data_IF_431509533185
#
_entry.id   IF_431509533185
#
_cell.length_a   1.000
_cell.length_b   1.000
_cell.length_c   1.000
_cell.angle_alpha   90.00
_cell.angle_beta   90.00
_cell.angle_gamma   90.00
#
_symmetry.space_group_name_H-M   'P 1'
#
loop_
_entity.id
_entity.type
_entity.pdbx_description
1 polymer ?
#
# COMPACT_ATOMS: atom_id res chain seq x y z
N UNK A 1 -7.60 11.32 14.93
CA UNK A 1 -6.57 10.96 16.09
C UNK A 1 -6.17 12.33 16.91
N UNK A 2 -5.49 12.60 15.82
CA UNK A 2 -4.65 13.70 16.52
C UNK A 2 -5.18 15.79 16.33
N UNK A 3 -6.10 15.48 16.01
CA UNK A 3 -7.16 16.92 15.42
C UNK A 3 -6.59 17.97 14.44
N UNK A 4 -5.21 17.34 14.25
CA UNK A 4 -4.84 17.80 13.11
C UNK A 4 -5.57 18.20 11.62
N UNK A 5 -6.97 19.06 11.90
CA UNK A 5 -7.40 19.42 10.96
C UNK A 5 -7.12 20.93 9.87
N UNK A 6 -6.99 21.15 9.32
CA UNK A 6 -6.51 22.16 8.27
C UNK A 6 -8.32 23.09 8.76
N UNK A 7 -7.42 24.78 8.93
CA UNK A 7 -8.17 25.86 9.68
C UNK A 7 -9.59 25.88 8.29
N UNK A 8 -9.42 25.64 6.77
CA UNK A 8 -10.46 25.68 6.57
C UNK A 8 -11.46 24.84 6.28
N UNK A 9 -11.66 23.64 6.97
CA UNK A 9 -12.87 22.93 7.26
C UNK A 9 -13.66 23.54 8.58
N UNK A 10 -12.91 24.66 8.93
CA UNK A 10 -13.81 25.24 9.91
C UNK A 10 -13.86 24.25 11.17
N UNK A 11 -13.36 23.53 11.80
CA UNK A 11 -13.31 22.53 12.45
C UNK A 11 -13.24 23.20 14.04
N UNK A 12 -13.90 23.54 15.08
CA UNK A 12 -13.77 24.07 16.07
C UNK A 12 -13.27 23.71 17.68
N UNK A 13 -13.23 22.02 17.27
CA UNK A 13 -12.85 21.40 18.55
C UNK A 13 -13.54 19.68 18.53
N UNK A 14 -13.61 18.86 19.21
CA UNK A 14 -14.66 17.89 20.07
C UNK A 14 -14.25 17.17 18.90
N UNK A 15 -14.96 16.06 19.12
CA UNK A 15 -14.55 14.78 18.73
C UNK A 15 -15.35 15.25 17.02
N UNK A 16 -13.96 14.26 16.22
CA UNK A 16 -14.61 14.95 14.42
C UNK A 16 -15.42 13.74 14.17
N UNK A 17 -16.41 13.98 13.87
CA UNK A 17 -17.81 13.39 13.00
C UNK A 17 -17.13 12.90 11.78
N UNK A 18 -17.95 12.34 10.84
CA UNK A 18 -17.98 11.84 9.06
C UNK A 18 -18.09 13.26 8.14
N UNK A 19 -18.57 14.34 8.87
CA UNK A 19 -18.84 15.43 8.07
C UNK A 19 -17.32 16.39 7.87
N UNK A 20 -16.63 16.51 8.96
CA UNK A 20 -15.10 16.74 9.23
C UNK A 20 -13.96 15.89 8.09
N UNK A 21 -14.49 14.57 8.39
CA UNK A 21 -13.45 13.54 8.07
C UNK A 21 -13.90 13.54 6.55
N UNK A 22 -14.62 13.25 6.06
CA UNK A 22 -15.00 12.98 4.57
C UNK A 22 -14.96 14.85 3.63
N UNK A 23 -15.03 15.87 4.55
CA UNK A 23 -14.87 17.07 4.07
C UNK A 23 -12.95 16.96 3.75
N UNK A 24 -11.82 16.31 4.56
CA UNK A 24 -10.77 16.72 4.07
C UNK A 24 -10.33 15.48 3.28
N UNK A 25 -10.96 14.15 3.17
CA UNK A 25 -10.68 13.61 2.01
C UNK A 25 -11.40 13.64 0.85
N UNK A 26 -12.35 14.53 0.48
CA UNK A 26 -13.16 14.31 -1.00
C UNK A 26 -13.27 16.33 -1.01
N UNK A 27 -13.36 16.94 0.16
CA UNK A 27 -13.69 18.48 -0.44
C UNK A 27 -15.05 18.54 -0.42
N UNK A 28 -15.55 19.55 -0.61
CA UNK A 28 -17.28 19.97 -0.55
C UNK A 28 -17.38 20.99 -1.56
N UNK A 29 -18.47 21.44 -1.57
CA UNK A 29 -18.92 22.50 -2.44
C UNK A 29 -17.93 23.53 -2.22
N UNK A 30 -18.07 24.05 -1.43
CA UNK A 30 -16.74 25.21 -0.73
C UNK A 30 -15.44 25.46 -0.64
N UNK A 31 -14.85 24.00 0.04
CA UNK A 31 -13.63 23.92 0.37
C UNK A 31 -13.12 22.71 -0.78
N UNK A 32 -11.25 22.43 -1.03
CA UNK A 32 -11.27 21.23 -1.59
C UNK A 32 -10.68 20.40 -0.69
N UNK A 33 -10.94 19.39 -1.18
CA UNK A 33 -9.75 17.99 -0.70
C UNK A 33 -8.19 18.71 0.23
N UNK A 34 -8.16 17.46 0.73
CA UNK A 34 -6.62 17.60 0.99
C UNK A 34 -6.25 17.07 0.25
N UNK A 35 -4.18 16.84 0.01
CA UNK A 35 -3.99 16.36 -0.68
C UNK A 35 -3.97 14.56 -0.59
N UNK A 36 -3.84 13.89 -1.77
CA UNK A 36 -3.82 12.66 -1.75
C UNK A 36 -2.73 11.82 -2.33
N UNK A 37 -1.76 10.93 -2.43
CA UNK A 37 -0.43 11.04 -2.83
C UNK A 37 -0.22 9.46 -2.62
N UNK A 38 0.68 8.89 -2.97
CA UNK A 38 0.91 7.41 -3.21
C UNK A 38 1.48 6.90 -1.75
N UNK A 39 0.92 5.63 -1.12
CA UNK A 39 1.50 5.65 0.13
C UNK A 39 2.44 4.34 -0.44
N UNK A 40 3.70 4.73 -0.38
CA UNK A 40 5.23 4.15 -0.81
C UNK A 40 4.94 3.85 -2.22
N UNK A 41 5.83 2.94 -2.97
CA UNK A 41 5.34 2.31 -3.94
C UNK A 41 4.10 1.46 -4.34
N UNK A 42 2.96 1.25 -3.45
CA UNK A 42 1.81 0.80 -3.17
C UNK A 42 0.81 1.75 -4.41
N UNK A 43 -0.06 0.95 -4.92
CA UNK A 43 -1.32 1.34 -5.24
C UNK A 43 -2.45 2.14 -4.84
N UNK A 44 -1.91 2.40 -3.21
CA UNK A 44 -3.22 2.85 -2.16
C UNK A 44 -2.23 4.14 -2.30
N UNK A 45 -3.78 5.14 -1.87
CA UNK A 45 -3.01 6.19 -1.48
C UNK A 45 -3.56 6.77 0.25
N UNK A 46 -2.62 7.66 0.43
CA UNK A 46 -3.20 8.36 1.95
C UNK A 46 -3.12 9.77 1.25
N UNK A 47 -3.81 10.11 2.42
CA UNK A 47 -4.41 11.75 2.28
C UNK A 47 -3.43 12.01 3.05
N UNK A 48 -2.13 13.48 2.76
CA UNK A 48 -1.06 13.74 3.69
C UNK A 48 -1.95 14.88 4.45
N UNK A 49 -0.69 14.43 5.45
CA UNK A 49 -1.44 16.03 6.72
C UNK A 49 -0.38 16.76 6.46
N UNK A 50 -1.37 18.30 6.51
CA UNK A 50 -0.67 19.07 6.08
C UNK A 50 -0.90 19.82 7.82
N UNK A 51 0.40 20.18 7.75
CA UNK A 51 1.16 20.84 9.56
C UNK A 51 1.83 22.05 9.53
N UNK A 52 1.76 22.72 10.34
CA UNK A 52 2.55 24.00 10.71
C UNK A 52 3.09 24.41 12.27
N UNK A 53 3.04 25.54 12.45
CA UNK A 53 3.80 25.80 13.84
C UNK A 53 2.61 26.17 14.84
N UNK A 54 1.15 26.51 13.85
CA UNK A 54 0.24 27.11 14.63
C UNK A 54 -0.98 25.72 14.45
N UNK A 55 -0.73 24.49 14.55
CA UNK A 55 -1.84 23.79 14.78
C UNK A 55 -1.92 22.87 16.18
N UNK A 56 -2.94 22.94 16.51
CA UNK A 56 -3.62 22.94 17.39
C UNK A 56 -3.56 21.47 17.67
N UNK A 57 -3.10 20.27 18.06
CA UNK A 57 -3.47 19.21 18.25
C UNK A 57 -3.89 18.75 19.65
N UNK A 58 -5.11 17.85 19.27
CA UNK A 58 -5.81 17.89 20.99
C UNK A 58 -6.48 16.14 20.33
N UNK A 59 -6.87 15.29 21.17
CA UNK A 59 -7.42 13.88 20.88
C UNK A 59 -8.58 13.89 20.58
N UNK A 60 -8.78 14.07 19.64
CA UNK A 60 -10.34 14.41 18.43
C UNK A 60 -11.03 13.11 17.37
N UNK A 61 -10.58 12.08 17.88
CA UNK A 61 -11.37 11.08 17.44
C UNK A 61 -10.52 9.45 18.28
N UNK A 62 -11.42 8.87 18.46
CA UNK A 62 -11.38 7.38 19.71
C UNK A 62 -11.45 6.59 18.82
N UNK A 63 -11.10 6.26 17.13
CA UNK A 63 -11.48 5.14 16.44
C UNK A 63 -10.84 4.31 17.38
N UNK A 64 -9.86 3.97 17.47
CA UNK A 64 -8.89 3.20 18.02
C UNK A 64 -9.76 2.39 19.06
N UNK A 65 -9.99 3.09 20.29
CA UNK A 65 -10.15 1.99 21.61
C UNK A 65 -11.63 1.58 21.36
N UNK A 66 -12.53 2.55 20.40
CA UNK A 66 -14.11 2.41 20.13
C UNK A 66 -14.00 0.92 19.45
N UNK A 67 -13.02 0.67 18.38
CA UNK A 67 -13.08 -0.31 17.76
C UNK A 67 -12.25 -1.76 17.92
N UNK A 68 -11.11 -1.24 19.22
CA UNK A 68 -10.95 -2.19 20.28
C UNK A 68 -11.63 -2.96 21.08
N UNK A 69 -12.78 -1.82 21.99
CA UNK A 69 -13.73 -2.50 22.64
C UNK A 69 -14.69 -3.16 22.03
N UNK A 70 -15.11 -2.71 20.81
CA UNK A 70 -16.01 -3.47 20.17
C UNK A 70 -15.84 -4.65 20.19
N UNK A 71 -14.28 -5.24 19.12
CA UNK A 71 -13.89 -6.65 19.34
C UNK A 71 -13.70 -7.38 20.85
N UNK A 72 -13.60 -6.75 21.61
CA UNK A 72 -13.26 -7.33 22.70
C UNK A 72 -14.98 -7.57 23.00
N UNK A 73 -15.72 -6.74 23.06
CA UNK A 73 -17.62 -6.89 23.49
C UNK A 73 -17.63 -8.74 22.97
N UNK A 74 -16.92 -8.94 21.23
CA UNK A 74 -17.23 -10.40 20.94
C UNK A 74 -16.71 -11.13 21.19
N UNK A 75 -15.69 -11.22 22.37
CA UNK A 75 -14.88 -12.44 22.53
C UNK A 75 -13.38 -12.30 22.07
N UNK A 76 -13.15 -11.25 20.90
CA UNK A 76 -12.20 -10.94 20.18
C UNK A 76 -11.25 -10.25 20.68
N UNK A 77 -9.76 -10.53 21.58
CA UNK A 77 -8.84 -9.78 21.56
C UNK A 77 -8.35 -9.18 20.79
N UNK A 78 -7.51 -7.70 20.27
CA UNK A 78 -7.13 -7.78 18.82
C UNK A 78 -6.21 -6.98 19.37
N UNK A 79 -5.24 -6.50 18.34
CA UNK A 79 -3.63 -5.49 18.16
C UNK A 79 -4.08 -4.67 17.71
N UNK A 80 -4.31 -3.22 18.70
CA UNK A 80 -4.61 -1.90 18.19
C UNK A 80 -3.23 -1.72 17.17
N UNK A 81 -3.81 -1.06 15.80
CA UNK A 81 -2.66 -0.60 14.82
C UNK A 81 -3.03 0.83 14.50
N UNK A 82 -1.55 1.83 15.29
CA UNK A 82 -1.55 3.34 14.51
C UNK A 82 -0.42 3.21 13.88
N UNK A 83 -0.42 4.12 13.02
CA UNK A 83 1.12 4.98 12.40
C UNK A 83 1.61 5.89 13.52
N UNK A 84 3.19 5.47 13.99
CA UNK A 84 3.76 5.22 14.33
C UNK A 84 4.35 7.17 14.31
N UNK A 85 4.74 7.60 15.64
CA UNK A 85 4.28 9.41 15.59
C UNK A 85 5.59 10.21 14.89
N UNK A 86 6.85 9.14 14.12
CA UNK A 86 7.38 9.90 13.27
C UNK A 86 7.14 9.49 12.01
N UNK A 87 6.58 8.41 11.40
CA UNK A 87 6.52 8.29 10.44
C UNK A 87 5.22 9.09 10.13
N UNK A 88 4.20 9.28 10.15
CA UNK A 88 3.04 10.34 10.80
C UNK A 88 3.63 11.74 10.04
N UNK A 89 4.67 11.80 10.95
CA UNK A 89 5.44 13.65 10.53
C UNK A 89 6.14 13.64 9.19
N UNK A 90 6.96 12.63 8.99
CA UNK A 90 7.81 12.66 7.90
C UNK A 90 6.84 12.03 6.58
N UNK A 91 5.55 11.60 6.93
CA UNK A 91 4.38 11.55 5.45
C UNK A 91 3.55 12.59 5.52
N UNK A 92 3.53 13.80 6.25
CA UNK A 92 3.23 15.09 6.01
C UNK A 92 3.81 16.21 5.20
N UNK A 93 3.30 17.00 5.41
CA UNK A 93 3.61 18.16 4.63
C UNK A 93 3.39 19.59 5.55
N UNK A 94 4.22 20.61 4.99
CA UNK A 94 3.85 22.00 5.85
C UNK A 94 2.98 22.20 4.91
N UNK A 95 1.92 22.89 5.66
CA UNK A 95 0.43 23.52 5.18
C UNK A 95 1.06 24.59 4.21
N UNK A 96 -0.19 25.53 3.56
CA UNK A 96 0.08 26.30 2.76
C UNK A 96 -0.01 28.22 3.63
N UNK A 97 1.33 28.62 3.54
CA UNK A 97 1.92 29.76 4.10
C UNK A 97 2.59 29.19 5.06
N UNK A 98 3.25 28.01 5.37
CA UNK A 98 4.22 27.56 6.34
C UNK A 98 5.48 27.76 5.06
N UNK A 99 6.74 27.76 5.73
CA UNK A 99 8.02 27.95 5.30
C UNK A 99 7.73 25.82 4.52
N UNK A 100 8.77 26.14 3.62
CA UNK A 100 8.56 24.71 2.48
C UNK A 100 10.02 24.09 3.14
N UNK A 101 11.03 24.30 4.05
CA UNK A 101 11.68 23.73 4.76
C UNK A 101 11.08 23.18 6.22
N UNK A 102 9.97 23.79 6.56
CA UNK A 102 10.03 23.31 7.96
C UNK A 102 9.80 21.76 8.58
N UNK A 103 10.83 21.77 9.32
CA UNK A 103 11.29 20.41 9.95
C UNK A 103 9.81 19.73 10.50
N UNK A 104 9.08 19.35 9.81
CA UNK A 104 7.73 18.49 10.64
C UNK A 104 7.87 17.76 11.92
N UNK A 105 9.33 17.12 11.64
CA UNK A 105 9.38 16.34 13.14
C UNK A 105 10.04 17.25 13.83
N UNK A 106 10.11 18.34 14.16
CA UNK A 106 9.76 19.63 15.13
C UNK A 106 8.62 19.63 16.01
N UNK A 107 7.78 18.94 15.55
CA UNK A 107 6.10 18.77 16.20
C UNK A 107 5.57 17.86 16.80
N UNK A 108 6.85 17.08 17.00
CA UNK A 108 7.08 15.46 17.55
C UNK A 108 6.47 16.01 18.96
N UNK A 109 7.25 16.45 20.35
CA UNK A 109 6.50 17.01 21.62
C UNK A 109 5.49 17.53 21.15
N UNK A 110 4.65 17.93 20.27
CA UNK A 110 3.41 18.91 20.73
C UNK A 110 2.32 17.09 20.35
N UNK A 111 2.70 16.52 19.59
CA UNK A 111 1.97 15.42 18.90
C UNK A 111 2.40 13.80 20.14
N UNK A 112 3.31 13.58 21.13
CA UNK A 112 3.50 12.41 21.49
C UNK A 112 2.78 12.34 23.07
N UNK A 113 1.97 13.77 23.63
CA UNK A 113 1.18 13.84 25.18
C UNK A 113 0.00 13.16 24.40
N UNK A 114 -0.82 13.35 23.05
CA UNK A 114 -1.90 12.91 22.34
C UNK A 114 -1.64 11.02 22.08
N UNK A 115 -0.51 10.50 21.75
CA UNK A 115 0.09 9.14 21.68
C UNK A 115 -0.21 8.63 23.04
N UNK A 116 0.19 9.39 24.38
CA UNK A 116 -0.09 8.67 25.32
C UNK A 116 -0.86 8.30 26.23
N UNK A 117 -1.92 9.87 25.48
CA UNK A 117 -3.29 9.72 26.04
C UNK A 117 -4.40 8.32 25.54
N UNK A 118 -3.99 8.26 24.22
CA UNK A 118 -4.64 6.92 23.02
C UNK A 118 -3.67 5.89 23.72
N UNK A 119 -2.92 5.28 23.95
CA UNK A 119 -2.07 4.07 24.76
C UNK A 119 -2.81 4.10 26.27
N UNK A 120 -2.97 5.30 26.79
CA UNK A 120 -3.20 4.72 28.26
C UNK A 120 -4.87 4.32 28.36
N UNK A 121 -5.33 5.38 27.50
CA UNK A 121 -7.09 4.57 27.25
C UNK A 121 -7.39 2.66 26.79
N UNK A 122 -6.20 2.95 25.52
CA UNK A 122 -5.89 1.51 25.02
C UNK A 122 -5.87 0.43 26.28
N UNK A 123 -4.75 0.98 26.99
CA UNK A 123 -4.25 -0.11 27.83
C UNK A 123 -5.68 -0.61 29.18
N UNK A 124 -6.48 0.93 29.43
CA UNK A 124 -7.09 1.06 30.11
C UNK A 124 -8.81 0.28 29.58
N UNK A 125 -8.69 -0.17 28.36
CA UNK A 125 -9.44 -0.73 27.83
C UNK A 125 -9.19 -2.52 27.82
N UNK A 126 -8.26 -2.60 28.14
CA UNK A 126 -7.81 -4.19 28.44
C UNK A 126 -6.46 -4.96 27.36
N UNK A 127 -5.76 -3.72 26.40
CA UNK A 127 -5.25 -4.11 25.82
C UNK A 127 -4.38 -4.92 25.93
N UNK A 128 -3.41 -5.47 25.58
CA UNK A 128 -2.20 -6.29 26.25
C UNK A 128 -0.85 -6.02 25.15
N UNK A 129 -1.07 -5.69 23.86
CA UNK A 129 -0.15 -5.48 22.53
C UNK A 129 -1.13 -4.34 22.05
N UNK A 130 -0.27 -3.60 21.58
CA UNK A 130 -0.04 -1.77 20.37
C UNK A 130 1.04 -2.43 19.28
N UNK A 131 0.40 -1.78 17.76
CA UNK A 131 1.29 -2.08 16.79
C UNK A 131 1.75 -0.63 16.51
N UNK A 132 2.60 -0.24 16.37
CA UNK A 132 2.95 1.24 15.87
C UNK A 132 3.96 1.14 14.29
N UNK A 133 3.45 1.47 13.73
CA UNK A 133 3.62 1.16 12.18
C UNK A 133 4.67 2.28 11.64
N UNK A 134 6.01 1.97 11.83
CA UNK A 134 7.11 2.92 11.31
C UNK A 134 7.36 2.87 9.86
N UNK A 135 6.89 2.55 9.06
CA UNK A 135 7.48 2.38 7.55
C UNK A 135 8.15 3.19 6.96
N UNK A 136 8.71 4.32 7.40
CA UNK A 136 9.82 5.42 6.86
C UNK A 136 10.77 5.37 7.59
N UNK A 137 11.31 4.45 7.90
CA UNK A 137 12.42 3.24 8.70
C UNK A 137 13.09 2.63 7.04
N UNK A 138 12.25 2.13 6.25
CA UNK A 138 12.84 1.38 4.84
C UNK A 138 13.27 2.57 4.19
N UNK A 139 13.31 4.17 4.60
CA UNK A 139 13.88 5.10 3.57
C UNK A 139 15.73 5.19 3.90
N UNK A 140 15.83 5.71 3.02
CA UNK A 140 16.98 6.71 3.15
C UNK A 140 16.88 7.93 4.18
N UNK A 141 17.05 7.94 5.62
CA UNK A 141 16.77 8.81 6.48
C UNK A 141 18.11 9.50 7.04
N UNK A 142 18.12 10.28 7.24
CA UNK A 142 19.48 11.37 7.64
C UNK A 142 19.33 10.93 9.08
N UNK A 143 20.54 11.13 10.07
CA UNK A 143 21.10 11.57 11.31
C UNK A 143 20.17 11.96 12.28
N UNK A 144 19.32 13.30 12.03
CA UNK A 144 18.35 14.11 13.10
C UNK A 144 16.86 13.01 12.40
N UNK A 145 16.86 12.69 11.66
CA UNK A 145 15.48 11.97 11.28
C UNK A 145 15.63 10.69 12.17
N UNK A 146 16.17 9.85 11.79
CA UNK A 146 16.84 8.52 12.60
C UNK A 146 17.08 9.02 14.25
N UNK A 147 17.35 10.12 14.59
CA UNK A 147 17.48 10.64 16.08
C UNK A 147 15.97 10.69 16.71
N UNK A 148 15.04 11.32 15.68
CA UNK A 148 13.59 12.13 16.32
C UNK A 148 12.94 10.42 16.59
N UNK A 149 13.00 9.21 16.10
CA UNK A 149 12.79 8.23 16.65
C UNK A 149 13.37 7.60 18.41
N UNK A 150 14.59 7.28 18.27
CA UNK A 150 14.57 7.67 19.48
C UNK A 150 14.38 8.02 20.43
N UNK A 151 14.53 9.59 20.49
CA UNK A 151 13.61 10.71 21.19
C UNK A 151 11.96 10.51 21.04
N UNK A 152 11.24 9.64 20.30
CA UNK A 152 10.06 9.51 19.97
C UNK A 152 9.28 8.22 21.06
N UNK A 153 10.59 7.14 20.82
CA UNK A 153 10.44 5.79 21.92
C UNK A 153 10.68 5.81 23.04
N UNK A 154 12.08 7.02 23.68
CA UNK A 154 12.24 7.21 24.84
C UNK A 154 11.26 7.91 25.60
N UNK A 155 10.45 9.25 25.08
CA UNK A 155 9.69 10.04 25.52
C UNK A 155 8.08 8.93 26.07
N UNK A 156 7.88 8.01 24.89
CA UNK A 156 6.59 6.58 24.88
C UNK A 156 6.79 5.79 26.05
N UNK A 157 8.44 5.49 26.54
CA UNK A 157 8.52 4.00 27.14
C UNK A 157 7.42 3.97 28.34
N UNK A 158 7.61 5.43 29.40
CA UNK A 158 6.96 5.33 30.45
C UNK A 158 5.05 5.07 30.30
N UNK A 159 4.89 5.27 29.08
CA UNK A 159 3.12 5.24 28.93
C UNK A 159 3.19 3.84 28.11
N UNK A 160 4.25 3.35 27.27
CA UNK A 160 4.09 1.93 27.09
C UNK A 160 4.42 0.57 28.39
N UNK A 161 5.04 1.33 29.58
CA UNK A 161 5.36 -0.25 30.42
C UNK A 161 3.88 -0.57 30.69
N UNK A 162 4.33 -1.84 30.84
CA UNK A 162 2.54 -2.36 31.33
C UNK A 162 1.57 -2.95 30.47
N UNK A 163 2.41 -2.70 28.92
CA UNK A 163 1.90 -2.89 27.17
C UNK A 163 2.86 -3.48 26.09
N UNK A 164 2.83 -4.81 25.98
CA UNK A 164 3.55 -4.97 25.08
C UNK A 164 3.82 -4.03 23.60
N UNK A 165 4.54 -3.20 23.04
CA UNK A 165 4.70 -2.96 21.49
C UNK A 165 5.76 -3.62 20.85
N UNK A 166 4.98 -3.22 19.80
CA UNK A 166 5.30 -3.35 18.38
C UNK A 166 5.80 -2.46 17.63
N UNK A 167 7.00 -2.25 16.53
CA UNK A 167 7.24 -1.55 15.74
C UNK A 167 7.33 -2.27 14.48
N UNK A 168 6.51 -1.82 13.31
CA UNK A 168 6.40 -2.37 12.07
C UNK A 168 7.33 -1.73 11.14
N UNK A 169 7.45 -2.63 10.43
CA UNK A 169 8.44 -1.76 8.97
C UNK A 169 7.98 -2.97 7.93
N UNK A 170 7.73 -2.04 6.58
CA UNK A 170 7.66 -2.85 5.54
C UNK A 170 7.81 -2.56 4.29
N UNK A 171 7.79 -2.96 3.09
CA UNK A 171 7.83 -2.75 1.60
C UNK A 171 9.57 -2.32 1.25
N UNK A 172 10.20 -2.65 2.10
CA UNK A 172 11.82 -2.89 1.66
C UNK A 172 12.40 -3.06 2.63
N UNK A 173 13.97 -3.30 2.55
CA UNK A 173 14.95 -3.03 3.47
C UNK A 173 14.95 -2.31 4.82
N UNK A 174 15.38 -2.16 5.51
CA UNK A 174 15.39 -1.55 6.48
C UNK A 174 16.67 -1.22 6.68
N UNK A 175 17.77 -0.16 6.16
CA UNK A 175 18.99 0.42 6.17
C UNK A 175 19.77 -0.13 7.24
N UNK A 176 21.25 -0.20 7.60
CA UNK A 176 21.68 -0.64 8.49
C UNK A 176 21.44 0.59 9.48
N UNK A 177 21.67 1.72 9.53
CA UNK A 177 21.92 2.84 10.79
C UNK A 177 20.40 2.84 11.31
N UNK A 178 19.33 2.84 9.89
CA UNK A 178 17.91 2.43 10.50
C UNK A 178 17.42 1.42 11.15
N UNK A 179 18.34 -0.23 11.11
CA UNK A 179 18.38 -0.89 12.19
C UNK A 179 18.79 -1.18 13.01
N UNK A 180 20.06 -0.10 13.61
CA UNK A 180 20.33 -0.21 14.96
C UNK A 180 19.34 0.86 15.63
N UNK A 181 18.89 2.03 15.13
CA UNK A 181 18.23 2.78 15.92
C UNK A 181 16.38 1.98 15.91
N UNK A 182 16.25 1.12 14.94
CA UNK A 182 14.55 0.31 15.00
C UNK A 182 15.12 -0.31 16.40
N UNK A 183 15.62 -1.39 16.58
CA UNK A 183 16.38 -2.42 17.61
C UNK A 183 16.53 -1.98 18.85
N UNK A 184 17.18 -0.75 18.70
CA UNK A 184 18.12 -0.08 19.98
C UNK A 184 16.46 1.09 20.43
N UNK A 185 15.48 0.72 20.32
CA UNK A 185 14.54 1.88 20.43
C UNK A 185 13.69 1.21 22.20
N UNK A 186 13.37 2.12 22.93
CA UNK A 186 12.76 2.08 24.15
C UNK A 186 11.44 1.90 24.30
N UNK A 187 11.29 0.98 25.64
CA UNK A 187 9.46 0.53 25.79
C UNK A 187 8.56 -0.55 24.41
N UNK A 188 9.79 -0.83 23.33
CA UNK A 188 9.55 -1.52 22.44
C UNK A 188 9.72 -3.00 22.70
N UNK A 189 9.07 -3.82 22.66
CA UNK A 189 8.95 -5.29 23.02
C UNK A 189 9.31 -6.30 21.41
N UNK A 190 8.64 -5.90 20.26
CA UNK A 190 8.69 -6.78 19.17
C UNK A 190 9.07 -5.56 18.15
N UNK A 191 9.77 -6.17 16.88
CA UNK A 191 10.20 -5.30 15.75
C UNK A 191 9.48 -6.53 14.70
N UNK A 192 8.73 -6.06 13.83
CA UNK A 192 8.20 -6.54 12.65
C UNK A 192 9.31 -6.29 11.28
N UNK A 193 9.51 -6.81 10.23
CA UNK A 193 10.37 -6.58 9.01
C UNK A 193 9.66 -7.73 7.88
N UNK A 194 9.07 -6.53 6.82
CA UNK A 194 9.57 -7.60 5.70
C UNK A 194 10.31 -8.16 5.11
N UNK A 195 10.21 -9.90 5.22
CA UNK A 195 11.27 -10.82 4.51
C UNK A 195 10.26 -11.31 2.83
N UNK A 196 10.03 -10.49 2.65
CA UNK A 196 9.64 -10.74 1.07
C UNK A 196 10.35 -9.75 -0.35
N UNK A 197 10.39 -8.67 0.69
CA UNK A 197 10.91 -7.38 -0.28
C UNK A 197 12.69 -6.56 0.51
N UNK A 198 12.51 -7.36 1.84
CA UNK A 198 13.37 -7.00 2.71
C UNK A 198 15.12 -8.14 3.08
N UNK A 199 15.58 -8.77 1.83
CA UNK A 199 16.32 -9.22 1.85
C UNK A 199 17.50 -8.79 2.84
N UNK A 200 18.06 -7.99 2.43
CA UNK A 200 18.81 -7.28 3.75
C UNK A 200 18.72 -7.19 4.89
N UNK A 201 17.86 -6.88 5.25
CA UNK A 201 17.52 -7.02 6.37
C UNK A 201 17.22 -8.28 7.29
N UNK A 202 16.70 -9.49 6.29
CA UNK A 202 17.54 -10.20 7.01
C UNK A 202 18.76 -11.08 7.39
N UNK A 203 19.43 -10.64 6.28
CA UNK A 203 20.99 -10.58 6.77
C UNK A 203 21.41 -9.72 7.94
N UNK A 204 21.10 -8.45 7.78
CA UNK A 204 21.35 -7.98 9.64
C UNK A 204 20.71 -8.88 10.52
N UNK A 205 19.87 -9.17 10.74
CA UNK A 205 19.10 -10.22 11.87
C UNK A 205 20.01 -10.90 12.09
N UNK A 206 20.01 -11.72 10.84
CA UNK A 206 20.96 -13.44 10.79
C UNK A 206 22.83 -12.88 11.48
N UNK A 207 23.23 -11.39 11.68
CA UNK A 207 24.11 -10.45 11.96
C UNK A 207 24.16 -10.40 13.34
N UNK A 208 22.59 -9.90 13.94
CA UNK A 208 22.65 -10.64 15.66
C UNK A 208 21.11 -9.80 15.53
N UNK A 209 20.28 -10.24 16.65
CA UNK A 209 19.23 -9.62 16.66
C UNK A 209 18.66 -9.41 18.43
N UNK A 210 18.50 -8.02 18.86
CA UNK A 210 18.30 -7.95 20.43
C UNK A 210 17.61 -9.30 21.18
N UNK A 211 18.12 -9.57 22.18
CA UNK A 211 17.47 -11.17 22.86
C UNK A 211 16.27 -10.92 23.41
N UNK A 212 16.16 -9.42 23.87
CA UNK A 212 14.59 -9.28 24.82
C UNK A 212 13.62 -8.86 23.72
N UNK A 213 14.03 -9.26 22.61
CA UNK A 213 12.54 -8.51 21.96
C UNK A 213 11.98 -9.40 20.72
N UNK A 214 10.78 -9.87 20.49
CA UNK A 214 10.29 -10.36 19.69
C UNK A 214 10.66 -10.06 18.43
N UNK A 215 10.98 -10.92 17.51
CA UNK A 215 10.86 -10.67 15.99
C UNK A 215 9.77 -11.29 14.92
N UNK A 216 9.08 -10.10 14.79
CA UNK A 216 7.61 -11.03 13.50
C UNK A 216 8.40 -10.44 12.11
N UNK A 217 8.36 -11.82 11.68
CA UNK A 217 8.45 -12.42 10.44
C UNK A 217 8.14 -12.17 9.75
N UNK A 218 7.74 -11.29 8.67
CA UNK A 218 6.86 -10.92 7.16
C UNK A 218 7.33 -11.82 5.97
N UNK A 219 6.87 -13.16 6.51
CA UNK A 219 7.05 -13.88 5.40
C UNK A 219 5.99 -14.44 4.69
N UNK A 220 4.98 -13.81 4.84
CA UNK A 220 3.75 -13.95 3.95
C UNK A 220 2.95 -12.78 3.08
N UNK A 221 3.73 -12.42 2.06
CA UNK A 221 3.40 -11.25 1.36
C UNK A 221 1.72 -10.54 0.99
N UNK A 222 1.46 -9.73 1.40
CA UNK A 222 0.78 -8.77 1.68
C UNK A 222 0.19 -7.88 0.62
N UNK A 223 1.40 -7.62 -0.45
CA UNK A 223 1.07 -6.78 -1.38
C UNK A 223 0.84 -8.13 -2.83
N UNK A 224 0.75 -9.28 -2.77
CA UNK A 224 0.53 -9.94 -4.00
C UNK A 224 -0.25 -10.86 -4.00
N UNK A 225 -0.77 -11.69 -5.24
CA UNK A 225 -1.88 -12.32 -4.72
C UNK A 225 -1.71 -13.94 -5.06
N UNK A 226 -0.21 -14.24 -4.72
CA UNK A 226 0.29 -15.78 -5.32
C UNK A 226 0.42 -16.39 -3.43
N UNK A 227 0.37 -17.53 -4.07
CA UNK A 227 0.02 -18.63 -2.73
C UNK A 227 1.51 -18.44 -2.57
N UNK A 228 1.52 -18.34 -1.36
CA UNK A 228 3.04 -18.38 -0.28
C UNK A 228 3.86 -19.78 -0.78
N UNK A 229 5.35 -20.14 -0.99
CA UNK A 229 6.09 -21.10 -0.80
C UNK A 229 6.13 -21.43 0.78
N UNK A 230 5.54 -22.42 1.40
CA UNK A 230 5.54 -22.99 2.79
C UNK A 230 6.28 -23.22 3.32
N UNK A 231 7.05 -24.26 2.03
CA UNK A 231 8.19 -25.01 2.49
C UNK A 231 9.63 -24.60 2.62
N UNK A 232 9.62 -22.84 1.92
CA UNK A 232 10.85 -21.80 1.89
C UNK A 232 10.37 -20.90 2.80
N UNK A 233 9.55 -21.01 3.60
CA UNK A 233 8.78 -19.65 4.44
C UNK A 233 9.51 -20.19 5.95
N UNK A 234 9.16 -21.73 6.12
CA UNK A 234 9.76 -22.63 7.37
C UNK A 234 11.29 -22.69 7.29
N UNK A 235 11.99 -22.91 6.40
CA UNK A 235 13.12 -23.11 6.53
C UNK A 235 13.99 -21.91 7.08
N UNK A 236 13.46 -20.36 6.39
CA UNK A 236 13.80 -19.42 6.52
C UNK A 236 13.34 -18.69 7.98
N UNK A 237 11.86 -19.14 8.84
CA UNK A 237 11.59 -19.03 9.78
C UNK A 237 12.33 -19.85 10.96
N UNK A 238 12.53 -20.98 10.75
CA UNK A 238 13.60 -21.77 11.39
C UNK A 238 15.32 -21.54 11.46
N UNK A 239 15.53 -20.89 10.64
CA UNK A 239 16.98 -20.06 10.58
C UNK A 239 17.11 -18.96 11.36
N UNK A 240 15.60 -18.04 11.79
CA UNK A 240 15.52 -17.55 12.62
C UNK A 240 15.38 -17.67 13.88
N UNK A 241 14.42 -18.52 13.79
CA UNK A 241 14.06 -19.42 15.48
C UNK A 241 15.63 -19.60 16.00
N UNK A 242 16.35 -20.53 15.35
CA UNK A 242 17.68 -20.60 16.14
C UNK A 242 18.40 -19.30 16.52
N UNK A 243 18.02 -17.76 16.14
CA UNK A 243 18.94 -16.52 16.49
C UNK A 243 17.90 -16.31 17.91
N UNK A 244 16.67 -15.95 17.22
CA UNK A 244 16.08 -15.56 18.30
C UNK A 244 15.15 -16.30 19.48
N UNK A 245 14.83 -17.40 19.57
CA UNK A 245 14.58 -18.07 20.07
C UNK A 245 12.77 -18.65 19.66
N UNK A 246 12.85 -20.44 20.08
CA UNK A 246 11.00 -20.32 19.81
C UNK A 246 10.16 -19.26 20.78
N UNK A 247 10.20 -18.79 21.77
CA UNK A 247 9.32 -17.76 22.54
C UNK A 247 9.29 -16.64 21.89
N UNK A 248 10.08 -16.14 21.04
CA UNK A 248 10.16 -14.99 20.53
C UNK A 248 9.97 -14.83 19.20
N UNK A 249 10.03 -15.82 18.40
CA UNK A 249 9.67 -15.73 16.95
C UNK A 249 8.14 -15.46 16.45
N UNK A 250 7.96 -14.85 15.86
CA UNK A 250 6.57 -14.62 15.44
C UNK A 250 6.15 -14.30 14.09
N UNK A 251 5.62 -15.43 13.09
CA UNK A 251 4.95 -15.44 11.65
C UNK A 251 4.31 -14.73 11.65
N UNK A 252 4.62 -13.72 10.46
CA UNK A 252 3.45 -12.02 10.67
C UNK A 252 3.32 -12.06 8.60
N UNK A 253 2.44 -11.57 8.15
CA UNK A 253 2.50 -10.88 6.62
C UNK A 253 4.01 -10.02 6.56
N UNK A 254 3.90 -9.92 5.47
CA UNK A 254 5.38 -8.85 5.28
C UNK A 254 4.99 -7.09 5.20
N UNK A 255 3.50 -6.86 4.89
CA UNK A 255 3.07 -5.53 5.43
C UNK A 255 1.06 -6.06 5.78
N UNK A 256 0.49 -5.30 5.75
CA UNK A 256 -1.13 -4.97 5.60
C UNK A 256 -1.35 -5.75 4.29
N UNK A 257 -2.55 -6.95 4.78
CA UNK A 257 -3.24 -7.66 3.89
C UNK A 257 -4.21 -6.66 2.85
N UNK A 258 -4.45 -4.95 3.36
CA UNK A 258 -4.93 -4.07 2.85
C UNK A 258 -4.56 -4.04 1.15
N UNK A 259 -3.61 -4.55 0.92
CA UNK A 259 -2.42 -4.50 -0.71
C UNK A 259 -3.10 -5.56 -1.41
N UNK A 260 -4.01 -6.40 -1.26
CA UNK A 260 -4.53 -7.76 -1.92
C UNK A 260 -5.95 -7.65 -1.92
N UNK A 261 -6.24 -8.66 -2.65
CA UNK A 261 -7.78 -8.61 -3.03
C UNK A 261 -8.07 -9.66 -1.30
N UNK A 262 -9.93 -9.86 -1.36
CA UNK A 262 -10.03 -9.99 0.09
C UNK A 262 -10.45 -11.48 0.39
N UNK A 263 -10.51 -12.42 -0.49
CA UNK A 263 -11.16 -13.90 -0.16
C UNK A 263 -11.33 -14.59 -2.03
N UNK A 264 -10.32 -15.66 -1.96
CA UNK A 264 -10.42 -16.15 -3.44
C UNK A 264 -11.70 -17.13 -3.39
N UNK A 265 -12.32 -17.42 -2.87
CA UNK A 265 -13.62 -18.29 -2.62
C UNK A 265 -14.71 -17.52 -3.73
N UNK A 266 -14.69 -16.08 -3.95
CA UNK A 266 -15.33 -15.67 -4.38
C UNK A 266 -14.86 -15.47 -6.32
N UNK A 267 -14.04 -15.88 -6.64
CA UNK A 267 -13.72 -16.00 -7.77
C UNK A 267 -14.52 -17.76 -8.63
N UNK A 268 -15.17 -17.17 -9.38
CA UNK A 268 -15.96 -18.48 -10.35
C UNK A 268 -15.89 -18.94 -11.41
N UNK A 269 -14.72 -17.77 -12.15
CA UNK A 269 -14.45 -17.93 -13.46
C UNK A 269 -13.01 -18.60 -13.45
N UNK A 270 -12.36 -18.87 -12.41
CA UNK A 270 -10.70 -18.78 -12.54
C UNK A 270 -10.74 -20.67 -12.59
N UNK A 271 -10.19 -21.31 -13.25
CA UNK A 271 -10.10 -23.22 -13.30
C UNK A 271 -9.26 -23.31 -12.18
N UNK A 272 -9.67 -24.72 -11.59
CA UNK A 272 -9.15 -24.68 -10.52
C UNK A 272 -7.80 -24.92 -10.25
N UNK A 273 -6.39 -25.33 -11.70
CA UNK A 273 -5.08 -25.29 -11.86
C UNK A 273 -4.62 -23.43 -11.25
N UNK A 274 -5.24 -22.94 -12.17
CA UNK A 274 -4.62 -21.06 -11.54
C UNK A 274 -5.36 -20.61 -10.68
N UNK A 275 -6.47 -21.05 -9.94
CA UNK A 275 -6.60 -20.64 -8.49
C UNK A 275 -5.74 -21.64 -7.99
N UNK A 276 -5.18 -22.66 -7.16
CA UNK A 276 -4.37 -23.25 -6.84
C UNK A 276 -2.74 -22.51 -6.69
N UNK A 277 -3.18 -21.67 -7.37
CA UNK A 277 -1.53 -20.95 -7.33
C UNK A 277 -2.07 -19.49 -6.36
N UNK A 278 -2.71 -19.20 -6.44
CA UNK A 278 -3.32 -17.88 -5.61
C UNK A 278 -3.65 -18.03 -4.09
N UNK A 279 -3.26 -16.95 -3.42
CA UNK A 279 -3.79 -16.71 -1.99
C UNK A 279 -4.56 -15.17 -1.86
N UNK A 280 -5.54 -15.23 -1.72
CA UNK A 280 -6.22 -13.58 -1.63
C UNK A 280 -5.61 -13.31 0.11
N UNK A 281 -6.32 -12.57 0.50
CA UNK A 281 -6.39 -11.84 1.63
C UNK A 281 -6.57 -13.39 3.78
N UNK A 282 -7.68 -13.58 2.74
CA UNK A 282 -8.49 -14.96 3.68
C UNK A 282 -7.56 -15.98 3.89
N UNK A 283 -7.28 -16.19 2.67
CA UNK A 283 -5.95 -17.92 2.46
C UNK A 283 -4.80 -16.87 3.27
N UNK A 284 -4.54 -15.94 2.67
CA UNK A 284 -3.25 -15.25 3.82
C UNK A 284 -2.81 -15.62 4.68
N UNK A 285 -4.04 -15.65 5.79
CA UNK A 285 -4.35 -15.66 6.85
C UNK A 285 -3.95 -17.41 7.18
N UNK A 286 -4.78 -18.08 6.64
CA UNK A 286 -4.14 -19.52 6.55
C UNK A 286 -2.97 -19.51 6.50
N UNK A 287 -2.27 -18.88 5.49
CA UNK A 287 -0.68 -19.41 5.41
C UNK A 287 0.00 -19.32 6.73
N UNK A 288 -0.29 -17.92 7.46
CA UNK A 288 0.29 -17.75 8.19
C UNK A 288 0.11 -18.69 9.53
N UNK A 289 -1.11 -18.71 9.49
CA UNK A 289 -0.91 -19.77 10.76
C UNK A 289 -0.97 -21.34 10.48
N UNK A 290 -0.79 -22.02 9.18
CA UNK A 290 -0.14 -23.47 8.92
C UNK A 290 1.27 -23.16 9.04
N UNK A 291 2.02 -22.03 8.80
CA UNK A 291 3.21 -21.66 8.90
C UNK A 291 3.85 -22.11 10.67
N UNK A 292 2.94 -20.89 11.59
CA UNK A 292 3.02 -20.99 13.24
C UNK A 292 2.96 -22.30 13.37
N UNK A 293 2.09 -23.32 12.84
CA UNK A 293 1.42 -24.42 13.39
C UNK A 293 2.54 -25.63 13.04
N UNK A 294 3.28 -25.22 11.98
CA UNK A 294 4.49 -26.08 11.78
C UNK A 294 5.99 -25.78 12.92
N UNK A 295 5.93 -24.49 13.14
CA UNK A 295 6.83 -24.13 13.60
C UNK A 295 6.88 -24.67 14.98
N UNK A 296 5.82 -24.69 15.56
CA UNK A 296 5.29 -25.73 17.13
C UNK A 296 4.80 -27.11 17.02
N UNK A 297 5.41 -27.73 16.32
CA UNK A 297 5.59 -29.22 15.66
C UNK A 297 4.29 -29.65 15.38
N UNK A 298 3.20 -28.86 14.41
CA UNK A 298 2.04 -29.29 14.78
C UNK A 298 1.87 -29.38 13.25
N UNK A 299 2.38 -29.40 12.13
CA UNK A 299 2.53 -29.21 10.97
C UNK A 299 1.14 -30.10 10.22
N UNK A 300 0.37 -29.73 9.54
CA UNK A 300 -0.71 -30.13 8.83
C UNK A 300 0.04 -30.41 7.25
N UNK A 301 0.21 -32.17 7.22
CA UNK A 301 0.87 -32.30 6.21
C UNK A 301 -0.23 -32.59 4.82
N UNK A 302 -0.80 -32.39 5.15
CA UNK A 302 -1.93 -32.13 3.99
C UNK A 302 -2.06 -30.66 3.41
N UNK A 303 -2.11 -30.12 3.64
CA UNK A 303 -1.87 -28.39 3.62
C UNK A 303 -0.65 -28.09 3.12
N UNK A 304 0.76 -28.61 3.61
CA UNK A 304 1.96 -28.36 3.11
C UNK A 304 1.81 -29.44 1.56
N UNK A 305 1.85 -30.54 1.55
CA UNK A 305 1.39 -31.53 0.29
C UNK A 305 1.05 -30.79 -0.73
N UNK A 306 -0.66 -30.08 -0.41
CA UNK A 306 -1.04 -29.41 -1.46
C UNK A 306 -0.62 -28.29 -2.73
N UNK A 307 -0.18 -27.34 -1.14
CA UNK A 307 1.26 -26.13 -1.59
C UNK A 307 1.96 -26.61 -2.49
N UNK A 308 2.83 -27.50 -2.05
CA UNK A 308 4.05 -27.87 -2.79
C UNK A 308 3.67 -28.34 -4.22
N UNK A 309 2.32 -29.43 -4.50
CA UNK A 309 1.83 -29.78 -5.61
C UNK A 309 1.84 -28.79 -6.26
N UNK A 310 0.41 -27.40 -6.04
CA UNK A 310 0.73 -26.73 -6.41
C UNK A 310 1.55 -24.97 -7.10
N UNK A 311 2.84 -25.25 -6.28
CA UNK A 311 3.68 -24.41 -6.71
C UNK A 311 4.62 -25.48 -7.66
N UNK A 312 5.00 -26.71 -7.88
CA UNK A 312 5.31 -27.38 -8.49
C UNK A 312 4.53 -27.55 -10.06
N UNK A 313 3.04 -27.61 -9.89
CA UNK A 313 2.02 -27.03 -11.25
C UNK A 313 2.19 -25.92 -11.38
N UNK A 314 2.44 -25.02 -11.14
CA UNK A 314 2.93 -23.43 -11.54
C UNK A 314 4.27 -23.63 -12.00
N UNK A 315 5.27 -23.86 -11.61
CA UNK A 315 6.55 -23.96 -12.17
C UNK A 315 7.09 -24.80 -13.36
N UNK A 316 6.12 -25.60 -13.41
CA UNK A 316 6.15 -26.51 -14.74
C UNK A 316 5.22 -26.18 -15.96
N UNK A 317 4.04 -25.36 -15.99
CA UNK A 317 3.12 -25.13 -16.62
C UNK A 317 3.79 -24.26 -18.03
N UNK A 318 2.82 -24.69 -18.81
CA UNK A 318 2.99 -23.97 -20.23
C UNK A 318 2.63 -22.84 -20.23
N UNK A 319 1.96 -22.65 -19.71
CA UNK A 319 1.11 -21.35 -19.22
C UNK A 319 2.10 -20.51 -18.97
N UNK A 320 3.06 -20.17 -17.92
CA UNK A 320 3.81 -20.00 -17.22
C UNK A 320 5.28 -18.95 -18.27
N UNK A 321 5.52 -20.15 -19.12
CA UNK A 321 6.89 -20.07 -19.72
C UNK A 321 6.43 -20.07 -21.18
N UNK A 322 6.68 -19.01 -22.09
CA UNK A 322 6.74 -19.16 -23.33
C UNK A 322 8.38 -18.56 -23.77
N UNK A 323 8.66 -19.73 -24.85
CA UNK A 323 10.26 -19.60 -25.84
C UNK A 323 10.17 -18.58 -26.41
N UNK A 324 9.09 -18.20 -27.24
CA UNK A 324 9.08 -16.72 -28.45
C UNK A 324 9.56 -15.89 -27.31
N UNK A 325 8.76 -15.34 -26.41
CA UNK A 325 9.05 -14.23 -25.86
C UNK A 325 10.87 -14.30 -25.26
N UNK A 326 10.78 -14.99 -25.02
CA UNK A 326 12.48 -15.55 -23.97
C UNK A 326 13.55 -15.21 -25.55
N UNK A 327 13.06 -15.91 -26.63
CA UNK A 327 14.12 -15.15 -27.47
C UNK A 327 14.05 -13.78 -27.93
N UNK A 328 12.58 -13.37 -28.10
CA UNK A 328 11.89 -11.99 -28.28
C UNK A 328 13.17 -11.45 -27.24
N UNK A 329 13.12 -11.17 -26.11
CA UNK A 329 13.83 -10.38 -25.12
C UNK A 329 15.16 -10.30 -25.24
N UNK A 330 15.63 -11.91 -25.62
CA UNK A 330 17.32 -12.13 -25.68
C UNK A 330 17.58 -11.27 -26.87
N UNK A 331 16.95 -10.65 -28.09
CA UNK A 331 17.06 -10.29 -29.03
C UNK A 331 17.12 -8.61 -29.17
N UNK A 332 16.82 -8.07 -28.33
CA UNK A 332 16.85 -6.81 -28.10
C UNK A 332 18.45 -5.57 -27.59
N UNK A 333 18.27 -5.11 -28.34
CA UNK A 333 19.72 -3.95 -28.73
C UNK A 333 19.25 -2.66 -28.36
N UNK A 334 20.38 -2.20 -27.82
CA UNK A 334 20.58 -0.52 -27.48
C UNK A 334 19.82 0.11 -28.50
N UNK A 335 19.95 -0.58 -29.94
CA UNK A 335 19.72 0.40 -31.16
C UNK A 335 17.67 0.48 -31.25
N UNK A 336 17.64 -0.62 -30.07
CA UNK A 336 15.77 -0.34 -30.12
C UNK A 336 14.81 0.61 -29.37
N UNK A 337 15.83 0.68 -28.53
CA UNK A 337 15.64 1.89 -27.27
C UNK A 337 15.71 3.52 -27.78
N UNK A 338 16.54 3.44 -29.23
CA UNK A 338 16.58 4.68 -29.04
C UNK A 338 15.72 4.90 -30.82
N UNK A 339 14.96 5.96 -31.63
CA UNK A 339 15.26 6.76 -33.04
C UNK A 339 16.31 6.74 -33.38
N UNK A 340 16.40 6.12 -34.63
CA UNK A 340 18.89 6.86 -35.45
C UNK A 340 18.16 8.15 -35.47
N UNK A 341 17.03 8.92 -35.89
CA UNK A 341 16.80 10.45 -35.96
C UNK A 341 16.66 11.55 -34.90
N UNK A 342 17.81 12.09 -34.50
CA UNK A 342 17.32 12.92 -33.58
C UNK A 342 15.99 13.93 -33.29
N UNK A 343 16.02 14.66 -32.25
CA UNK A 343 14.43 14.58 -32.06
C UNK A 343 14.26 16.09 -33.14
N UNK A 344 14.96 17.19 -33.20
CA UNK A 344 15.05 18.13 -33.69
C UNK A 344 14.37 18.22 -35.29
N UNK A 345 15.12 16.93 -36.06
CA UNK A 345 14.67 16.53 -37.23
C UNK A 345 13.18 15.58 -37.58
N UNK A 346 13.17 15.34 -37.05
CA UNK A 346 11.63 14.89 -36.54
C UNK A 346 10.73 15.80 -36.44
N UNK A 347 11.17 16.89 -35.45
CA UNK A 347 9.89 18.08 -35.30
C UNK A 347 9.78 18.64 -36.06
N UNK A 348 10.64 18.85 -37.18
CA UNK A 348 10.91 19.66 -38.88
C UNK A 348 9.62 18.95 -39.66
N UNK A 349 10.22 17.53 -39.53
CA UNK A 349 9.52 16.63 -40.55
C UNK A 349 7.95 16.48 -39.91
N UNK A 350 7.07 16.25 -38.35
CA UNK A 350 6.31 16.27 -38.00
C UNK A 350 5.39 17.85 -38.37
N UNK A 351 6.20 19.07 -37.79
CA UNK A 351 5.93 19.88 -38.40
C UNK A 351 5.23 20.18 -39.85
N UNK A 352 6.00 20.22 -40.52
CA UNK A 352 5.63 20.00 -42.38
C UNK A 352 4.56 19.10 -42.25
N UNK A 353 4.30 17.46 -41.38
CA UNK A 353 3.37 16.85 -41.69
C UNK A 353 1.99 17.18 -41.19
N UNK A 354 1.70 18.06 -40.17
CA UNK A 354 1.16 18.58 -38.98
C UNK A 354 0.21 19.71 -39.37
N UNK A 355 1.17 20.36 -39.24
CA UNK A 355 0.95 21.96 -39.95
C UNK A 355 0.22 22.51 -38.44
N UNK A 356 1.18 22.28 -36.89
CA UNK A 356 0.09 22.63 -35.67
C UNK A 356 0.65 24.05 -36.15
N UNK A 357 -0.40 25.04 -34.74
CA UNK A 357 0.29 26.05 -34.41
C UNK A 357 1.13 26.39 -33.63
N UNK A 358 1.81 27.52 -32.95
CA UNK A 358 3.32 27.63 -32.26
C UNK A 358 2.35 27.18 -30.29
N UNK A 359 1.25 27.28 -30.50
CA UNK A 359 0.73 26.54 -28.94
C UNK A 359 -0.53 25.28 -29.57
N UNK A 360 -0.03 24.72 -29.67
CA UNK A 360 -0.85 23.22 -30.02
C UNK A 360 -1.65 23.28 -28.41
N UNK A 361 -3.03 22.82 -28.50
CA UNK A 361 -3.93 22.48 -27.84
C UNK A 361 -4.24 20.79 -28.04
N UNK A 362 -4.65 19.80 -26.76
CA UNK A 362 -5.05 18.54 -27.34
C UNK A 362 -5.56 18.06 -25.57
N UNK A 363 -6.11 16.85 -25.90
CA UNK A 363 -6.54 16.70 -24.18
C UNK A 363 -5.48 15.16 -24.35
N UNK A 364 -5.75 14.50 -22.99
CA UNK A 364 -5.12 13.23 -22.31
C UNK A 364 -5.20 11.67 -22.90
N UNK A 365 -6.54 11.73 -23.64
CA UNK A 365 -7.23 10.77 -23.98
C UNK A 365 -8.98 10.57 -23.43
N UNK A 366 -9.01 10.42 -21.86
CA UNK A 366 -10.15 10.34 -21.35
C UNK A 366 -11.21 10.99 -21.43
N UNK A 367 -12.59 10.73 -22.08
CA UNK A 367 -13.49 11.23 -21.44
C UNK A 367 -14.97 10.78 -20.49
N UNK A 368 -15.57 11.85 -20.22
CA UNK A 368 -16.45 11.01 -18.84
C UNK A 368 -17.15 10.14 -19.20
N UNK A 369 -16.83 9.04 -18.64
CA UNK A 369 -17.86 7.86 -18.91
C UNK A 369 -19.52 8.16 -18.45
N UNK A 370 -20.37 7.95 -19.30
CA UNK A 370 -21.68 8.19 -19.06
C UNK A 370 -21.70 6.75 -18.22
N UNK A 371 -22.97 7.24 -18.01
CA UNK A 371 -23.77 5.66 -17.24
C UNK A 371 -24.44 5.04 -18.84
N UNK A 372 -25.03 5.40 -19.59
CA UNK A 372 -25.21 4.84 -20.89
C UNK A 372 -24.10 4.07 -21.60
N UNK A 373 -22.99 4.76 -21.72
CA UNK A 373 -21.60 3.71 -22.30
C UNK A 373 -21.88 2.45 -20.95
N UNK A 374 -21.35 2.95 -19.93
CA UNK A 374 -21.36 1.92 -18.29
C UNK A 374 -22.81 0.91 -18.76
N UNK A 375 -24.11 1.12 -18.99
CA UNK A 375 -24.75 0.47 -19.51
C UNK A 375 -24.61 -0.91 -20.41
N UNK A 376 -23.97 -0.20 -21.74
CA UNK A 376 -24.09 -0.80 -23.20
C UNK A 376 -22.52 -1.88 -22.84
N UNK A 377 -21.67 -1.52 -22.42
CA UNK A 377 -20.12 -2.09 -22.03
C UNK A 377 -20.86 -3.39 -21.14
N UNK A 378 -21.48 -3.09 -20.00
CA UNK A 378 -22.44 -4.61 -18.96
C UNK A 378 -23.38 -5.02 -19.74
N UNK A 379 -24.11 -4.95 -20.67
CA UNK A 379 -25.12 -5.50 -21.30
C UNK A 379 -24.34 -6.44 -22.46
N UNK A 380 -22.96 -5.92 -22.80
CA UNK A 380 -22.19 -6.67 -24.03
C UNK A 380 -21.70 -7.52 -23.32
N UNK A 381 -20.61 -7.18 -22.27
CA UNK A 381 -20.31 -8.31 -21.45
C UNK A 381 -20.97 -9.50 -20.85
N UNK A 382 -22.54 -9.17 -20.45
CA UNK A 382 -23.56 -10.08 -20.27
C UNK A 382 -24.09 -10.59 -21.86
N UNK A 383 -24.05 -10.82 -22.61
CA UNK A 383 -23.97 -11.35 -23.83
C UNK A 383 -25.66 -10.96 -24.43
N UNK A 384 -26.07 -9.81 -23.59
CA UNK A 384 -27.66 -9.23 -23.83
C UNK A 384 -27.58 -8.27 -25.12
N UNK A 385 -26.35 -7.54 -25.69
CA UNK A 385 -26.38 -7.35 -26.80
C UNK A 385 -25.45 -7.87 -28.25
N UNK A 386 -25.84 -7.65 -29.31
CA UNK A 386 -24.63 -8.25 -30.02
C UNK A 386 -23.59 -7.10 -30.12
N UNK A 387 -22.22 -8.09 -30.79
CA UNK A 387 -20.81 -6.99 -31.11
C UNK A 387 -21.30 -6.33 -31.85
N UNK A 388 -21.77 -5.87 -33.45
CA UNK A 388 -22.65 -4.59 -33.91
C UNK A 388 -23.45 -3.69 -33.16
N UNK A 389 -24.33 -4.15 -32.24
CA UNK A 389 -24.97 -3.22 -31.39
C UNK A 389 -24.10 -2.79 -30.81
N UNK A 390 -23.00 -3.14 -30.27
CA UNK A 390 -21.79 -2.90 -29.15
C UNK A 390 -20.95 -1.45 -30.13
N UNK A 391 -20.50 -1.98 -31.03
CA UNK A 391 -19.66 -1.19 -31.89
C UNK A 391 -20.22 -0.05 -32.50
N UNK A 392 -21.41 -0.04 -32.68
CA UNK A 392 -22.31 0.97 -33.37
C UNK A 392 -22.44 2.03 -31.91
N UNK A 393 -22.53 1.76 -30.87
CA UNK A 393 -22.52 1.82 -29.45
C UNK A 393 -21.61 2.90 -29.46
N UNK A 394 -20.39 2.31 -29.42
CA UNK A 394 -18.93 2.75 -29.09
C UNK A 394 -18.37 4.18 -29.93
N UNK A 395 -18.60 3.93 -31.61
CA UNK A 395 -18.42 4.76 -33.04
C UNK A 395 -19.60 6.07 -32.41
N UNK A 396 -20.63 5.95 -32.20
CA UNK A 396 -21.64 7.30 -32.30
C UNK A 396 -21.28 7.85 -30.43
N UNK A 397 -20.55 7.16 -29.07
CA UNK A 397 -19.91 7.81 -28.35
C UNK A 397 -18.39 8.49 -29.33
N UNK A 398 -17.44 7.90 -29.43
CA UNK A 398 -16.50 8.59 -30.19
C UNK A 398 -16.98 9.54 -31.02
N UNK A 399 -18.05 9.73 -31.79
CA UNK A 399 -18.66 10.68 -33.29
C UNK A 399 -18.36 12.02 -32.12
N UNK A 400 -19.66 12.01 -31.08
CA UNK A 400 -19.97 13.16 -30.35
C UNK A 400 -18.63 13.37 -29.16
N UNK A 401 -17.47 12.69 -28.79
CA UNK A 401 -16.16 13.59 -28.09
C UNK A 401 -15.30 14.08 -29.47
N UNK A 402 -15.06 13.08 -30.80
CA UNK A 402 -14.43 14.05 -31.50
C UNK A 402 -15.22 15.72 -31.62
N UNK A 403 -16.61 15.25 -32.55
CA UNK A 403 -17.47 16.64 -32.68
C UNK A 403 -17.51 17.64 -31.68
N UNK A 404 -16.89 17.23 -30.43
CA UNK A 404 -17.07 18.64 -29.06
C UNK A 404 -15.74 19.00 -29.14
N UNK A 405 -14.88 18.45 -29.21
CA UNK A 405 -13.31 18.79 -29.47
C UNK A 405 -13.07 19.50 -30.67
N UNK A 406 -13.54 19.35 -31.67
CA UNK A 406 -13.81 20.11 -33.43
C UNK A 406 -14.33 21.40 -32.91
N UNK A 407 -15.84 21.53 -31.92
CA UNK A 407 -15.90 22.76 -31.78
C UNK A 407 -15.35 23.59 -30.54
N UNK A 408 -14.67 23.31 -30.07
CA UNK A 408 -13.71 23.99 -28.90
C UNK A 408 -12.60 23.92 -29.75
N UNK A 409 -12.44 23.35 -31.26
CA UNK A 409 -11.01 24.00 -31.91
C UNK A 409 -9.51 23.15 -31.07
N UNK A 410 -10.04 22.35 -30.58
CA UNK A 410 -8.57 21.31 -30.20
C UNK A 410 -7.99 20.94 -31.56
N UNK A 411 -6.82 21.23 -31.68
CA UNK A 411 -5.62 21.05 -32.44
C UNK A 411 -5.06 19.42 -32.79
N UNK A 412 -4.94 18.51 -31.70
CA UNK A 412 -4.60 17.15 -31.92
C UNK A 412 -6.14 16.73 -30.95
N UNK A 413 -6.93 15.68 -31.52
CA UNK A 413 -7.71 15.03 -31.23
C UNK A 413 -7.60 13.23 -30.25
N UNK A 414 -8.41 13.13 -29.79
CA UNK A 414 -8.42 11.86 -29.06
C UNK A 414 -9.78 11.25 -28.72
N UNK A 415 -10.01 10.05 -29.16
CA UNK A 415 -11.75 9.36 -29.26
C UNK A 415 -11.75 8.98 -28.00
N UNK A 416 -11.03 9.75 -26.58
CA UNK A 416 -12.46 9.57 -25.45
C UNK A 416 -12.37 8.37 -24.71
N UNK A 417 -11.71 7.02 -25.69
CA UNK A 417 -11.51 5.72 -24.68
C UNK A 417 -12.72 4.91 -24.18
N UNK A 418 -14.04 5.36 -24.99
CA UNK A 418 -15.14 5.06 -24.68
C UNK A 418 -15.16 3.18 -24.32
N UNK A 419 -14.74 2.38 -24.77
CA UNK A 419 -14.31 1.48 -25.16
C UNK A 419 -13.40 0.39 -23.76
N UNK A 420 -12.59 1.30 -23.66
CA UNK A 420 -11.93 1.19 -21.84
C UNK A 420 -12.47 0.92 -20.57
N UNK A 421 -12.52 0.36 -19.99
CA UNK A 421 -12.98 0.27 -18.21
C UNK A 421 -11.71 0.78 -17.27
N UNK A 422 -10.52 -0.19 -17.80
CA UNK A 422 -9.33 0.34 -16.64
C UNK A 422 -8.38 0.40 -17.75
N UNK A 423 -7.44 1.41 -17.68
CA UNK A 423 -6.22 1.69 -18.87
C UNK A 423 -5.30 0.27 -18.61
N UNK A 424 -5.37 -0.47 -17.60
CA UNK A 424 -4.48 -1.97 -17.66
C UNK A 424 -5.12 -3.15 -17.97
N UNK A 425 -6.48 -3.25 -17.32
CA UNK A 425 -7.45 -3.90 -17.70
C UNK A 425 -7.58 -4.36 -19.46
N UNK A 426 -8.09 -3.81 -19.40
CA UNK A 426 -8.12 -3.35 -21.08
C UNK A 426 -7.07 -4.36 -22.08
N UNK A 427 -5.52 -3.94 -21.95
CA UNK A 427 -4.62 -4.56 -22.69
C UNK A 427 -4.56 -6.22 -21.92
N UNK A 428 -4.54 -5.78 -20.55
CA UNK A 428 -4.11 -7.61 -20.09
C UNK A 428 -5.29 -8.37 -20.27
N UNK A 429 -6.19 -8.12 -20.74
CA UNK A 429 -7.58 -8.91 -21.63
C UNK A 429 -7.05 -9.29 -23.28
N UNK A 430 -6.09 -8.75 -23.74
CA UNK A 430 -5.48 -8.83 -25.28
C UNK A 430 -4.27 -9.59 -25.31
N UNK A 431 -3.67 -9.64 -23.92
CA UNK A 431 -2.01 -10.28 -23.87
C UNK A 431 -2.13 -11.96 -23.33
#
# INVERSE_FOLDING_TARGET
MLGAVPSRYNWTGGEIGFDTYFSMARGNASVPAMEMTKWFDTNYHFIVPELGPDVKFSYASHKAVTEYKEAKALGVDTVPVLVGPVSYLLLSKPAKGVEKNFPLVSLLDKILPIYKEVIGELKAAGASWIQLDEPTLVKDLDAHQLQAFTQAYSELESSLSGLNAIVETYFADVPAEAFKTLTGLKGINGVGFDLIRGEKSLELIKAGFPADKYLFAGVVDGRNIWANDLAASVATLTELEAIVGKDKLVVSTSCSLQHTAVDLVNETKFDSELKSWLAFAAQKILEVNALAKALAGQKDEEFFSANAAALASRKSSPRVTNEGVQKAAAALRDSDHRRTTNVSARLDAQQKKLNLPILPTTTIGSFPQTVELRRVRREYKAKKISEDEYVNAIKEEINKVVKLQEELDIDVLVHGEPERNDMVEYFGEQL
#
